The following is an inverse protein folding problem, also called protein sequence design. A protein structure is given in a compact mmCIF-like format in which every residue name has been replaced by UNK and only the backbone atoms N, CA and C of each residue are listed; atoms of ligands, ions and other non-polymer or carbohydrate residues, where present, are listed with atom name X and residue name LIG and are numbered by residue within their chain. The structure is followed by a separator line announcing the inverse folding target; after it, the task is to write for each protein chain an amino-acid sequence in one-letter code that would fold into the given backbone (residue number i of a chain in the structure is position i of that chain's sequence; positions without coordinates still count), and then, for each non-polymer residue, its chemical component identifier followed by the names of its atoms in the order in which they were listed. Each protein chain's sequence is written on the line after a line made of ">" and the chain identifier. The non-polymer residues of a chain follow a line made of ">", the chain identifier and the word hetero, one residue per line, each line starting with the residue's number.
data_IF_965721502725
#
_entry.id   IF_965721502725
#
_cell.length_a   1.000
_cell.length_b   1.000
_cell.length_c   1.000
_cell.angle_alpha   90.00
_cell.angle_beta   90.00
_cell.angle_gamma   90.00
#
_symmetry.space_group_name_H-M   'P 1'
#
loop_
_entity.id
_entity.type
_entity.pdbx_description
1 polymer ?
#
# COMPACT_ATOMS: atom_id res chain seq x y z
N UNK A 1 25.40 6.74 -6.38
CA UNK A 1 24.17 5.28 -6.18
C UNK A 1 23.65 5.14 -7.90
N UNK A 2 23.82 4.61 -8.79
CA UNK A 2 22.51 4.60 -9.56
C UNK A 2 21.54 3.30 -9.35
N UNK A 3 19.95 3.72 -9.49
CA UNK A 3 19.12 2.65 -9.32
C UNK A 3 18.20 2.52 -10.69
N UNK A 4 18.15 1.09 -11.68
CA UNK A 4 16.84 1.13 -12.41
C UNK A 4 15.86 0.27 -11.83
N UNK A 5 14.95 0.76 -12.21
CA UNK A 5 13.39 0.39 -11.80
C UNK A 5 13.08 -0.25 -13.04
N UNK A 6 12.61 -1.76 -12.62
CA UNK A 6 12.15 -2.05 -14.11
C UNK A 6 10.47 -3.06 -13.97
N UNK A 7 9.33 -2.14 -14.15
CA UNK A 7 8.38 -2.29 -14.06
C UNK A 7 8.16 -3.99 -15.15
N UNK A 8 7.90 -5.71 -14.95
CA UNK A 8 8.17 -6.21 -15.83
C UNK A 8 6.23 -6.24 -15.83
N UNK A 9 6.30 -8.23 -16.77
CA UNK A 9 5.44 -9.13 -16.92
C UNK A 9 4.06 -7.99 -17.21
N UNK A 10 3.93 -7.24 -17.34
CA UNK A 10 2.46 -6.87 -17.70
C UNK A 10 1.98 -7.15 -19.59
N UNK A 11 2.71 -7.74 -19.83
CA UNK A 11 1.72 -8.49 -21.36
C UNK A 11 2.50 -9.66 -21.84
N UNK A 12 3.87 -10.18 -20.86
CA UNK A 12 5.14 -10.89 -21.73
C UNK A 12 4.22 -12.39 -20.77
N UNK A 13 3.29 -12.22 -19.40
CA UNK A 13 2.75 -13.82 -18.93
C UNK A 13 1.67 -13.89 -19.82
N UNK A 14 1.17 -13.30 -20.56
CA UNK A 14 0.07 -14.02 -21.12
C UNK A 14 0.53 -14.58 -22.84
N UNK A 15 1.70 -13.85 -23.19
CA UNK A 15 2.20 -14.31 -24.51
C UNK A 15 3.51 -15.05 -24.74
N UNK A 16 3.91 -15.45 -23.50
CA UNK A 16 5.58 -16.34 -23.68
C UNK A 16 5.22 -16.99 -22.40
N UNK A 17 6.08 -18.27 -22.42
CA UNK A 17 6.17 -19.29 -21.72
C UNK A 17 7.00 -18.49 -20.42
N UNK A 18 7.13 -19.21 -19.67
CA UNK A 18 7.66 -19.07 -17.85
C UNK A 18 9.26 -18.70 -18.30
N UNK A 19 9.45 -19.72 -19.04
CA UNK A 19 11.02 -19.89 -19.13
C UNK A 19 11.45 -18.28 -19.88
N UNK A 20 10.81 -18.53 -21.44
CA UNK A 20 11.02 -17.61 -22.27
C UNK A 20 10.90 -15.83 -21.41
N UNK A 21 10.10 -15.63 -20.81
CA UNK A 21 10.19 -14.51 -20.05
C UNK A 21 11.07 -14.19 -18.85
N UNK A 22 11.83 -14.88 -18.42
CA UNK A 22 12.55 -14.98 -17.23
C UNK A 22 14.16 -15.04 -17.76
N UNK A 23 14.24 -15.89 -18.94
CA UNK A 23 15.47 -15.36 -19.16
C UNK A 23 15.88 -14.60 -20.18
N UNK A 24 14.15 -13.63 -20.60
CA UNK A 24 15.04 -12.22 -21.49
C UNK A 24 15.11 -11.24 -20.39
N UNK A 25 14.39 -11.60 -19.16
CA UNK A 25 14.47 -10.75 -17.86
C UNK A 25 15.92 -10.79 -17.46
N UNK A 26 16.31 -11.61 -17.09
CA UNK A 26 17.75 -12.30 -16.99
C UNK A 26 19.14 -11.38 -17.72
N UNK A 27 18.58 -11.73 -19.31
CA UNK A 27 19.27 -10.91 -20.68
C UNK A 27 19.28 -9.08 -19.96
N UNK A 28 18.47 -9.12 -19.54
CA UNK A 28 18.10 -7.62 -19.72
C UNK A 28 19.04 -7.29 -18.35
N UNK A 29 19.32 -7.12 -17.35
CA UNK A 29 19.57 -8.00 -16.05
C UNK A 29 21.38 -7.26 -16.63
N UNK A 30 21.87 -8.87 -17.38
CA UNK A 30 23.25 -8.54 -17.87
C UNK A 30 23.74 -7.66 -18.10
N UNK A 31 22.96 -6.80 -19.24
CA UNK A 31 22.89 -5.63 -19.96
C UNK A 31 23.33 -4.55 -19.50
N UNK A 32 22.26 -4.50 -18.58
CA UNK A 32 22.45 -3.20 -17.53
C UNK A 32 23.46 -2.98 -16.33
N UNK A 33 23.97 -4.47 -15.94
CA UNK A 33 24.94 -4.40 -15.47
C UNK A 33 26.39 -4.48 -15.52
N UNK A 34 26.18 -4.97 -17.38
CA UNK A 34 27.52 -4.75 -18.22
C UNK A 34 27.68 -3.51 -18.21
N UNK A 35 26.54 -2.21 -18.55
CA UNK A 35 26.65 -0.92 -18.77
C UNK A 35 26.79 -0.26 -17.12
N UNK A 36 26.28 -0.60 -16.66
CA UNK A 36 26.55 0.56 -15.20
C UNK A 36 26.75 -0.95 -14.44
N UNK A 37 28.20 -1.24 -13.88
CA UNK A 37 28.42 -2.69 -13.15
C UNK A 37 28.18 -2.41 -11.48
N UNK A 38 28.25 -0.65 -11.18
CA UNK A 38 27.25 -0.28 -9.58
C UNK A 38 26.05 -0.26 -9.71
N UNK A 39 24.94 -0.63 -10.55
CA UNK A 39 23.55 -0.37 -10.74
C UNK A 39 23.18 -0.96 -9.33
N UNK A 40 22.02 -0.61 -8.92
CA UNK A 40 21.18 -1.35 -8.17
C UNK A 40 19.88 -2.01 -8.89
N UNK A 41 19.17 -2.88 -9.04
CA UNK A 41 18.14 -2.74 -10.03
C UNK A 41 17.12 -2.69 -9.14
N UNK A 42 15.96 -2.75 -9.21
CA UNK A 42 14.33 -2.79 -8.49
C UNK A 42 13.80 -3.55 -9.21
N UNK A 43 13.53 -5.08 -9.36
CA UNK A 43 12.09 -5.62 -10.26
C UNK A 43 10.94 -5.34 -9.29
N UNK A 44 9.69 -4.76 -9.88
CA UNK A 44 8.56 -4.67 -9.54
C UNK A 44 8.22 -5.96 -9.66
N UNK A 45 7.28 -6.92 -8.62
CA UNK A 45 7.05 -7.99 -9.37
C UNK A 45 5.44 -7.79 -10.04
N UNK A 46 5.23 -8.89 -11.26
CA UNK A 46 3.97 -8.79 -11.69
C UNK A 46 2.53 -8.00 -10.82
N UNK A 47 1.79 -7.16 -11.45
CA UNK A 47 0.52 -6.82 -10.74
C UNK A 47 -0.59 -7.82 -11.36
N UNK A 48 -1.66 -8.18 -10.02
CA UNK A 48 -2.64 -8.94 -10.46
C UNK A 48 -3.52 -7.85 -11.46
N UNK A 49 -4.02 -8.13 -11.95
CA UNK A 49 -5.02 -7.42 -12.85
C UNK A 49 -6.40 -8.19 -13.69
N UNK A 50 -7.31 -7.54 -13.75
CA UNK A 50 -8.45 -8.84 -14.90
C UNK A 50 -9.04 -9.28 -13.33
N UNK A 51 -10.54 -9.78 -14.11
CA UNK A 51 -10.80 -10.61 -13.12
C UNK A 51 -11.06 -11.97 -13.38
N UNK A 52 -9.60 -12.50 -14.21
CA UNK A 52 -9.22 -13.51 -14.66
C UNK A 52 -8.77 -14.38 -13.91
N UNK A 53 -8.51 -15.37 -13.38
CA UNK A 53 -8.09 -16.35 -12.84
C UNK A 53 -6.90 -16.47 -13.27
N UNK A 54 -6.56 -17.02 -14.46
CA UNK A 54 -5.13 -17.45 -15.27
C UNK A 54 -4.69 -16.95 -15.48
N UNK A 55 -4.89 -15.42 -15.75
CA UNK A 55 -4.16 -14.76 -15.36
C UNK A 55 -2.98 -14.51 -14.32
N UNK A 56 -4.22 -14.26 -13.22
CA UNK A 56 -3.37 -14.38 -11.63
C UNK A 56 -2.93 -14.86 -11.48
N UNK A 57 -3.13 -16.15 -11.44
CA UNK A 57 -1.95 -17.14 -11.19
C UNK A 57 -0.67 -17.54 -11.85
N UNK A 58 -0.70 -17.39 -13.57
CA UNK A 58 0.30 -16.95 -13.62
C UNK A 58 1.17 -16.02 -13.36
N UNK A 59 0.30 -14.45 -13.57
CA UNK A 59 1.20 -13.62 -12.42
C UNK A 59 2.09 -13.76 -10.70
N UNK A 60 1.31 -14.60 -9.99
CA UNK A 60 1.78 -15.27 -8.69
C UNK A 60 2.83 -16.59 -9.01
N UNK A 61 2.66 -16.99 -9.66
CA UNK A 61 3.71 -17.92 -10.68
C UNK A 61 4.84 -17.02 -10.79
N UNK A 62 4.78 -16.39 -11.75
CA UNK A 62 5.81 -15.31 -12.31
C UNK A 62 6.57 -14.91 -10.99
N UNK A 63 5.57 -14.41 -9.19
CA UNK A 63 6.00 -13.43 -8.63
C UNK A 63 6.64 -14.23 -7.88
N UNK A 64 6.84 -15.63 -7.88
CA UNK A 64 7.58 -16.90 -7.25
C UNK A 64 8.91 -16.96 -7.52
N UNK A 65 8.69 -17.11 -9.11
CA UNK A 65 9.88 -17.39 -9.82
C UNK A 65 10.78 -15.82 -9.67
N UNK A 66 10.43 -14.95 -9.80
CA UNK A 66 11.21 -13.93 -9.54
C UNK A 66 12.34 -14.06 -8.41
N UNK A 67 11.02 -14.15 -7.07
CA UNK A 67 12.03 -13.97 -5.59
C UNK A 67 13.09 -15.33 -5.89
N UNK A 68 12.51 -16.46 -5.95
CA UNK A 68 13.39 -17.51 -6.15
C UNK A 68 14.46 -17.19 -6.83
N UNK A 69 15.03 -16.59 -8.12
CA UNK A 69 15.88 -16.56 -8.88
C UNK A 69 16.49 -15.47 -8.62
N UNK A 70 16.01 -14.79 -8.01
CA UNK A 70 16.95 -13.38 -7.75
C UNK A 70 17.39 -13.16 -5.66
N UNK A 71 16.63 -13.47 -5.24
CA UNK A 71 16.91 -13.70 -3.87
C UNK A 71 18.37 -13.50 -2.86
N UNK A 72 18.84 -14.07 -3.69
CA UNK A 72 20.64 -14.31 -3.54
C UNK A 72 21.55 -13.07 -3.97
N UNK A 73 20.69 -12.43 -4.90
CA UNK A 73 21.83 -11.38 -5.42
C UNK A 73 21.55 -10.10 -5.02
N UNK A 74 23.19 -9.50 -4.64
CA UNK A 74 22.99 -8.36 -3.94
C UNK A 74 22.75 -7.15 -5.28
N UNK A 75 22.96 -7.26 -6.51
CA UNK A 75 22.40 -6.03 -6.91
C UNK A 75 20.97 -6.00 -6.97
N UNK A 76 20.45 -7.17 -7.27
CA UNK A 76 18.94 -6.85 -7.24
C UNK A 76 18.04 -6.84 -6.23
N UNK A 77 16.87 -5.77 -6.60
CA UNK A 77 15.81 -5.96 -5.05
C UNK A 77 14.51 -6.39 -5.69
N UNK A 78 13.46 -6.44 -5.21
CA UNK A 78 12.40 -6.80 -5.72
C UNK A 78 11.24 -6.14 -4.59
N UNK A 79 10.63 -5.26 -5.49
CA UNK A 79 9.44 -4.55 -5.12
C UNK A 79 8.32 -4.91 -5.15
N UNK A 80 8.03 -5.42 -3.69
CA UNK A 80 6.80 -6.42 -3.34
C UNK A 80 5.34 -5.36 -3.71
N UNK A 81 4.33 -5.59 -4.30
CA UNK A 81 2.99 -5.54 -4.53
C UNK A 81 1.95 -5.91 -4.14
N UNK A 82 2.00 -6.74 -2.74
CA UNK A 82 1.47 -8.09 -2.13
C UNK A 82 0.00 -7.07 -1.73
N UNK A 83 0.46 -5.88 -1.21
CA UNK A 83 -0.74 -5.08 -0.18
C UNK A 83 -1.66 -4.72 -1.53
N UNK A 84 -1.55 -4.73 -3.13
CA UNK A 84 -2.16 -4.45 -4.03
C UNK A 84 -3.16 -5.51 -4.01
N UNK A 85 -2.81 -6.26 -3.91
CA UNK A 85 -4.24 -7.64 -3.81
C UNK A 85 -4.11 -8.64 -2.85
N UNK A 86 -5.44 -9.62 -2.70
CA UNK A 86 -5.81 -10.42 -1.63
C UNK A 86 -6.08 -11.64 -2.18
N UNK A 87 -5.40 -12.90 -1.74
CA UNK A 87 -5.90 -14.30 -2.13
C UNK A 87 -5.44 -14.37 -3.27
N UNK A 88 -4.44 -13.77 -4.00
CA UNK A 88 -3.81 -14.03 -5.61
C UNK A 88 -4.98 -13.17 -6.39
N UNK A 89 -5.83 -12.24 -5.87
CA UNK A 89 -6.88 -11.55 -7.00
C UNK A 89 -6.27 -9.78 -6.57
N UNK A 90 -6.31 -9.09 -7.57
CA UNK A 90 -6.61 -7.59 -7.73
C UNK A 90 -7.89 -7.19 -6.15
N UNK A 91 -7.16 -6.02 -5.60
CA UNK A 91 -8.18 -5.45 -4.60
C UNK A 91 -9.13 -4.75 -5.69
N UNK A 92 -10.18 -4.81 -5.88
CA UNK A 92 -11.26 -4.00 -7.29
C UNK A 92 -10.92 -2.17 -6.75
N UNK A 93 -10.84 -1.90 -5.25
CA UNK A 93 -10.67 -0.28 -5.31
C UNK A 93 -9.39 0.39 -5.90
N UNK A 94 -8.27 -0.55 -6.20
CA UNK A 94 -7.06 -0.49 -6.36
C UNK A 94 -6.95 -0.27 -8.10
N UNK A 95 -8.17 -0.89 -8.48
CA UNK A 95 -8.52 -0.85 -10.59
C UNK A 95 -9.04 0.09 -10.87
N UNK A 96 -8.46 0.57 -11.89
CA UNK A 96 -9.54 1.48 -12.65
C UNK A 96 -10.66 0.58 -13.31
N UNK A 97 -11.70 1.41 -14.03
CA UNK A 97 -12.99 0.67 -14.31
C UNK A 97 -12.41 -0.39 -15.56
N UNK A 98 -11.51 -0.18 -16.20
CA UNK A 98 -10.79 -1.55 -17.34
C UNK A 98 -10.29 -2.62 -16.48
N UNK A 99 -10.23 -2.72 -15.32
CA UNK A 99 -9.64 -3.93 -14.61
C UNK A 99 -8.30 -4.16 -14.57
N UNK A 100 -7.97 -3.27 -15.60
CA UNK A 100 -5.95 -3.14 -16.32
C UNK A 100 -5.03 -2.53 -15.40
N UNK A 101 -5.43 -0.81 -15.38
CA UNK A 101 -4.54 -0.32 -14.91
C UNK A 101 -4.83 0.04 -13.37
N UNK A 102 -4.34 0.86 -12.92
CA UNK A 102 -4.78 1.28 -11.48
C UNK A 102 -5.59 2.35 -11.45
N UNK A 103 -6.62 2.56 -10.19
CA UNK A 103 -6.73 3.81 -9.74
C UNK A 103 -6.19 4.82 -9.11
N UNK A 104 -6.33 5.78 -9.37
CA UNK A 104 -5.72 7.05 -7.92
C UNK A 104 -4.99 6.30 -6.87
N UNK A 105 -6.11 5.08 -6.14
CA UNK A 105 -5.52 5.04 -4.80
C UNK A 105 -4.61 3.62 -5.09
N UNK A 106 -4.90 2.70 -6.17
CA UNK A 106 -3.84 2.31 -6.33
C UNK A 106 -2.63 2.52 -6.98
N UNK A 107 -2.30 3.72 -7.63
CA UNK A 107 -1.31 4.41 -8.12
C UNK A 107 -0.43 5.07 -6.82
N UNK A 108 -1.20 5.47 -5.71
CA UNK A 108 -0.94 5.79 -4.49
C UNK A 108 0.33 4.84 -3.22
N UNK A 109 -0.39 3.28 -3.20
CA UNK A 109 0.26 2.47 -3.01
C UNK A 109 1.04 2.47 -3.88
N UNK A 110 0.99 1.83 -4.72
CA UNK A 110 2.00 0.90 -5.64
C UNK A 110 3.49 2.21 -5.66
N UNK A 111 3.51 3.54 -5.53
CA UNK A 111 4.14 4.77 -5.54
C UNK A 111 4.65 4.62 -4.20
N UNK A 112 4.04 4.12 -3.27
CA UNK A 112 4.48 4.11 -2.17
C UNK A 112 5.51 2.72 -2.01
N UNK A 113 5.21 1.70 -2.34
CA UNK A 113 6.00 0.04 -2.46
C UNK A 113 7.14 0.78 -3.53
N UNK A 114 7.33 1.50 -4.39
CA UNK A 114 8.62 1.46 -5.44
C UNK A 114 9.01 2.88 -4.32
N UNK A 115 8.74 3.77 -3.93
CA UNK A 115 9.24 4.73 -3.28
C UNK A 115 10.15 3.87 -1.93
N UNK A 116 9.38 2.83 -0.93
CA UNK A 116 10.12 2.29 -0.20
C UNK A 116 11.24 1.18 -0.49
N UNK A 117 11.09 0.47 -1.67
CA UNK A 117 12.00 0.22 -2.44
C UNK A 117 13.65 0.91 -2.95
N UNK A 118 13.43 2.29 -3.63
CA UNK A 118 13.68 2.73 -3.83
C UNK A 118 15.02 2.75 -2.68
N UNK A 119 14.20 3.73 -1.91
CA UNK A 119 14.73 4.31 -0.39
C UNK A 119 15.67 2.91 0.49
N UNK A 120 15.22 1.80 0.24
CA UNK A 120 15.68 0.58 1.26
C UNK A 120 16.97 0.41 0.39
N UNK A 121 16.92 0.15 -1.07
CA UNK A 121 18.16 -0.07 -2.04
C UNK A 121 18.88 0.74 -2.44
N UNK A 122 18.81 1.96 -2.14
CA UNK A 122 19.66 3.43 -2.10
C UNK A 122 20.28 3.26 -0.82
N UNK A 123 20.03 2.88 0.51
CA UNK A 123 20.11 3.36 1.78
C UNK A 123 19.44 4.63 2.15
N UNK A 124 18.40 5.40 1.42
CA UNK A 124 18.36 6.65 1.48
C UNK A 124 17.85 6.77 3.27
N UNK A 125 18.35 7.69 4.62
CA UNK A 125 17.95 7.33 5.57
C UNK A 125 16.78 8.35 5.31
N UNK A 126 15.62 7.28 6.45
CA UNK A 126 14.47 8.15 6.21
C UNK A 126 14.47 8.94 7.41
N UNK A 127 13.90 10.44 6.51
CA UNK A 127 13.09 11.31 7.04
C UNK A 127 11.89 11.36 7.68
N UNK A 128 11.73 11.62 9.08
CA UNK A 128 10.27 11.26 9.38
C UNK A 128 9.39 12.42 9.09
N UNK A 129 8.42 12.08 8.47
CA UNK A 129 7.48 13.25 8.01
C UNK A 129 7.55 14.79 9.19
N UNK A 130 8.14 15.46 8.43
CA UNK A 130 7.83 16.91 9.64
C UNK A 130 6.53 16.76 9.99
N UNK A 131 6.43 17.08 10.99
CA UNK A 131 5.03 17.17 11.52
C UNK A 131 4.42 18.74 11.06
N UNK A 132 4.21 18.85 10.23
CA UNK A 132 3.32 19.81 10.08
C UNK A 132 2.78 20.39 11.81
N UNK A 133 3.13 21.51 12.79
CA UNK A 133 2.69 22.46 13.37
C UNK A 133 1.43 22.91 13.13
N UNK A 134 0.23 22.34 12.91
CA UNK A 134 -0.71 22.66 12.92
C UNK A 134 -1.20 23.43 14.08
N UNK A 135 -0.76 24.68 13.99
CA UNK A 135 -1.37 25.87 14.95
C UNK A 135 -2.31 25.60 15.41
N UNK A 136 -2.89 25.01 16.43
CA UNK A 136 -4.28 24.90 16.80
C UNK A 136 -3.80 26.49 17.62
N UNK A 137 -5.42 27.36 16.91
CA UNK A 137 -5.97 28.22 17.16
C UNK A 137 -6.69 27.81 18.03
N UNK A 138 -6.85 27.98 19.25
CA UNK A 138 -7.60 27.74 20.09
C UNK A 138 -8.79 29.10 19.76
N UNK A 139 -9.80 28.17 18.92
CA UNK A 139 -10.81 29.33 19.16
C UNK A 139 -11.03 29.80 20.84
N UNK A 140 -11.39 30.76 21.17
CA UNK A 140 -11.19 31.41 22.67
C UNK A 140 -13.04 31.27 22.05
N UNK A 141 -14.06 31.21 21.80
CA UNK A 141 -15.21 30.77 21.45
C UNK A 141 -16.68 30.04 22.68
N UNK A 142 -15.76 29.57 23.16
CA UNK A 142 -16.39 28.77 24.36
C UNK A 142 -16.79 29.89 25.46
N UNK A 143 -16.53 30.56 25.32
CA UNK A 143 -16.35 31.22 26.89
C UNK A 143 -18.02 32.82 26.71
N UNK A 144 -18.17 33.02 25.61
CA UNK A 144 -19.27 33.90 25.32
C UNK A 144 -20.87 33.39 25.54
N UNK A 145 -21.33 32.30 25.64
CA UNK A 145 -22.37 31.49 25.97
C UNK A 145 -23.06 31.96 27.53
N UNK A 146 -21.97 32.09 28.09
CA UNK A 146 -22.45 32.37 30.14
C UNK A 146 -22.83 33.18 30.09
N UNK A 147 -22.57 34.88 29.57
CA UNK A 147 -22.73 36.15 30.00
C UNK A 147 -24.45 36.58 29.12
N UNK A 148 -25.43 35.91 28.70
CA UNK A 148 -26.45 35.95 28.24
C UNK A 148 -27.58 35.62 28.47
N UNK A 149 -27.31 34.17 29.79
CA UNK A 149 -28.48 33.81 30.00
C UNK A 149 -28.85 34.50 31.56
N UNK A 150 -28.43 35.34 31.94
CA UNK A 150 -28.95 35.66 33.84
C UNK A 150 -29.16 37.34 33.84
N UNK A 151 -30.04 37.48 32.47
CA UNK A 151 -30.70 38.75 32.06
C UNK A 151 -32.09 38.78 31.68
N UNK A 152 -32.91 37.60 31.31
CA UNK A 152 -34.41 37.30 31.29
C UNK A 152 -35.32 36.11 32.15
N UNK A 153 -35.23 36.96 33.56
CA UNK A 153 -36.08 36.13 34.51
C UNK A 153 -36.81 37.29 34.42
N UNK A 154 -38.22 37.62 34.07
CA UNK A 154 -39.77 38.27 34.88
C UNK A 154 -40.16 38.82 33.78
N UNK A 155 -41.38 37.38 33.37
CA UNK A 155 -42.55 37.58 33.08
C UNK A 155 -43.70 36.35 32.43
N UNK A 156 -44.37 35.94 32.85
CA UNK A 156 -45.50 35.48 32.09
C UNK A 156 -45.96 34.12 32.49
N UNK A 157 -47.33 33.95 33.22
CA UNK A 157 -47.73 32.52 32.94
C UNK A 157 -48.47 31.83 31.60
N UNK A 158 -48.57 30.74 31.39
CA UNK A 158 -49.59 29.83 30.83
C UNK A 158 -49.29 29.33 29.44
N UNK A 159 -49.62 28.26 29.35
CA UNK A 159 -50.14 27.26 28.32
C UNK A 159 -49.82 27.45 26.75
N UNK A 160 -49.58 26.23 26.42
CA UNK A 160 -49.39 26.42 24.71
C UNK A 160 -48.38 24.98 24.40
N UNK A 161 -49.70 24.17 23.82
CA UNK A 161 -48.99 22.89 23.19
C UNK A 161 -47.97 23.63 21.85
N UNK A 162 -46.98 22.83 21.20
CA UNK A 162 -46.59 22.54 19.99
C UNK A 162 -44.75 22.07 20.04
N UNK A 163 -44.58 20.57 20.21
CA UNK A 163 -43.33 20.04 19.57
C UNK A 163 -43.42 20.10 18.28
N UNK A 164 -42.45 21.23 17.47
CA UNK A 164 -42.29 21.27 15.95
C UNK A 164 -40.98 20.49 15.74
N UNK A 165 -40.61 19.60 15.11
CA UNK A 165 -39.83 19.12 14.36
C UNK A 165 -38.04 19.26 14.42
N UNK A 166 -37.46 18.74 14.70
CA UNK A 166 -35.88 18.52 14.16
C UNK A 166 -35.29 17.26 13.68
N UNK A 167 -35.16 17.59 12.38
CA UNK A 167 -34.13 16.43 11.45
C UNK A 167 -33.27 16.21 11.72
N UNK A 168 -32.50 15.88 11.95
CA UNK A 168 -30.30 15.05 12.26
C UNK A 168 -30.26 14.89 10.89
N UNK A 169 -29.62 15.74 10.65
CA UNK A 169 -28.52 15.35 9.41
C UNK A 169 -26.99 14.55 9.75
N UNK A 170 -26.99 13.44 9.77
CA UNK A 170 -26.07 12.11 10.39
C UNK A 170 -25.20 12.35 8.96
N UNK A 171 -24.42 13.53 8.61
CA UNK A 171 -23.30 13.70 7.66
C UNK A 171 -21.62 13.84 8.18
N UNK A 172 -22.08 14.22 9.15
CA UNK A 172 -20.53 14.32 9.72
C UNK A 172 -19.72 13.24 10.72
N UNK A 173 -20.28 12.45 11.27
CA UNK A 173 -19.24 11.09 11.81
C UNK A 173 -18.77 10.56 10.93
N UNK A 174 -18.66 10.35 9.57
CA UNK A 174 -17.92 9.01 8.89
C UNK A 174 -16.83 9.76 8.30
N UNK A 175 -16.82 10.99 8.39
CA UNK A 175 -14.94 11.41 8.11
C UNK A 175 -14.30 11.28 8.78
N UNK A 176 -14.52 11.17 10.41
CA UNK A 176 -13.53 11.33 11.35
C UNK A 176 -12.79 10.01 11.22
N UNK A 177 -13.85 8.62 11.29
CA UNK A 177 -13.46 7.44 11.43
C UNK A 177 -12.52 6.98 10.42
N UNK A 178 -12.72 7.37 9.16
CA UNK A 178 -11.43 6.61 7.96
C UNK A 178 -10.11 7.37 8.53
N UNK A 179 -9.92 8.38 8.80
CA UNK A 179 -8.69 9.20 9.29
C UNK A 179 -8.00 8.31 10.48
N UNK A 180 -8.76 7.73 11.44
CA UNK A 180 -7.95 7.28 12.73
C UNK A 180 -7.86 5.79 11.91
N UNK A 181 -8.51 5.16 10.88
CA UNK A 181 -7.99 3.78 10.44
C UNK A 181 -6.71 3.41 9.76
N UNK A 182 -6.23 5.36 8.69
CA UNK A 182 -5.34 5.18 8.00
C UNK A 182 -3.48 5.51 8.53
N UNK A 183 -3.79 5.32 9.89
CA UNK A 183 -2.64 5.44 10.75
C UNK A 183 -2.41 4.23 11.45
N UNK A 184 -3.50 3.16 11.73
CA UNK A 184 -3.24 2.18 12.39
C UNK A 184 -3.17 1.36 11.27
N UNK A 185 -3.11 1.37 10.14
CA UNK A 185 -2.63 0.20 8.74
C UNK A 185 -0.69 0.64 8.95
N UNK A 186 -0.74 1.69 9.06
CA UNK A 186 0.55 1.63 8.57
C UNK A 186 1.85 1.61 10.00
N UNK A 187 1.08 1.47 11.53
CA UNK A 187 1.82 1.14 12.11
C UNK A 187 1.94 -0.73 12.10
N UNK A 188 0.76 -1.18 11.85
CA UNK A 188 0.88 -3.00 11.66
C UNK A 188 1.54 -3.21 10.54
N UNK A 189 1.84 -2.69 9.50
CA UNK A 189 2.43 -2.89 8.63
C UNK A 189 4.37 -3.38 9.05
N UNK A 190 4.46 -2.22 9.73
CA UNK A 190 6.09 -2.12 10.09
C UNK A 190 5.94 -3.07 11.44
N UNK A 191 5.46 -3.33 12.07
CA UNK A 191 5.11 -4.32 12.86
C UNK A 191 5.31 -5.83 12.17
N UNK A 192 4.42 -6.39 11.73
CA UNK A 192 4.47 -7.44 11.00
C UNK A 192 5.77 -8.00 10.36
N UNK A 193 6.59 -7.26 9.58
CA UNK A 193 7.70 -7.18 9.29
C UNK A 193 8.58 -7.76 9.50
N UNK A 194 9.10 -7.26 11.10
CA UNK A 194 10.08 -7.85 12.13
C UNK A 194 9.78 -9.04 12.71
N UNK A 195 8.52 -9.57 12.54
CA UNK A 195 8.33 -11.01 13.12
C UNK A 195 8.12 -12.35 11.95
N UNK A 196 8.25 -12.36 10.74
CA UNK A 196 8.78 -12.69 9.95
C UNK A 196 9.99 -13.37 9.76
N UNK A 197 11.02 -12.60 10.09
CA UNK A 197 12.25 -13.10 9.53
C UNK A 197 12.83 -13.89 11.17
N UNK A 198 11.93 -13.73 11.83
CA UNK A 198 12.81 -14.26 13.52
C UNK A 198 12.36 -15.53 13.48
N UNK A 199 11.29 -16.30 12.87
CA UNK A 199 11.37 -18.21 13.08
C UNK A 199 11.81 -19.13 11.94
N UNK A 200 12.39 -19.06 11.07
CA UNK A 200 12.95 -19.66 10.05
C UNK A 200 14.04 -20.15 10.96
N UNK A 201 13.75 -20.96 11.83
CA UNK A 201 14.74 -22.16 12.17
C UNK A 201 14.22 -23.18 13.00
N UNK A 202 13.42 -24.43 11.82
CA UNK A 202 13.26 -25.70 11.40
C UNK A 202 11.92 -25.95 10.53
N UNK A 203 12.60 -26.20 9.44
CA UNK A 203 12.01 -27.58 8.49
C UNK A 203 12.38 -28.36 8.14
N UNK A 204 12.63 -29.20 8.34
CA UNK A 204 13.44 -29.97 8.04
C UNK A 204 12.95 -30.82 6.75
N UNK A 205 13.53 -31.23 5.78
CA UNK A 205 12.61 -31.35 4.38
C UNK A 205 13.14 -33.11 4.76
N UNK A 206 12.35 -34.24 4.65
CA UNK A 206 12.32 -35.56 4.34
C UNK A 206 12.66 -35.51 2.93
N UNK A 207 14.14 -36.65 3.07
CA UNK A 207 14.41 -36.92 2.10
C UNK A 207 13.24 -38.15 0.98
N UNK A 208 13.44 -37.55 0.01
CA UNK A 208 12.60 -38.22 -1.33
C UNK A 208 13.23 -39.30 -2.33
N UNK A 209 13.85 -40.50 -1.71
CA UNK A 209 14.44 -41.36 -2.09
C UNK A 209 13.33 -41.83 -3.73
N UNK A 210 14.28 -41.67 -5.43
CA UNK A 210 13.74 -42.21 -6.18
C UNK A 210 14.22 -43.10 -6.32
N UNK A 211 13.19 -44.56 -6.93
CA UNK A 211 13.80 -45.53 -7.77
C UNK A 211 12.99 -45.26 -9.26
#
# INVERSE_FOLDING_TARGET
>A
MQCVVIQSFSKDIHAETKVNYMDSLTSLFDKILAKWPNCKIIISTALFRGMSPSYNEKAYAANIEVLHKFFKDPHIFVCDNSGLSSRGQPIRHFLARDNVHFSYAGTKIFAANLRSSITDCLQIPYQPPRRTNYSQKTNNNARIFDYHQQKNNNNSWNNGQHERKTNNNSWNNDYYQQKSNNNAWQNDFYHHRNNQYATSSNYDWGHYDYE
#
